data_IF_784171154879
#
_entry.id   IF_784171154879
#
_cell.length_a   1.000
_cell.length_b   1.000
_cell.length_c   1.000
_cell.angle_alpha   90.00
_cell.angle_beta   90.00
_cell.angle_gamma   90.00
#
_symmetry.space_group_name_H-M   'P 1'
#
loop_
_entity.id
_entity.type
_entity.pdbx_description
1 polymer ?
#
# COMPACT_ATOMS: atom_id res chain seq x y z
N UNK A 1 14.28 -1.97 6.54
CA UNK A 1 14.12 -3.53 6.86
C UNK A 1 12.56 -3.88 6.01
N UNK A 2 12.49 -4.73 5.17
CA UNK A 2 11.45 -5.49 4.17
C UNK A 2 10.28 -5.32 4.99
N UNK A 3 10.23 -5.93 6.11
CA UNK A 3 8.52 -5.93 6.91
C UNK A 3 8.67 -4.95 8.31
N UNK A 4 7.29 -4.71 8.31
CA UNK A 4 6.92 -4.02 9.69
C UNK A 4 6.81 -4.95 10.69
N UNK A 5 7.60 -5.08 11.63
CA UNK A 5 7.40 -6.06 12.76
C UNK A 5 6.19 -5.26 13.13
N UNK A 6 6.20 -4.56 13.56
CA UNK A 6 4.21 -4.29 14.67
C UNK A 6 3.29 -3.95 13.83
N UNK A 7 3.26 -4.63 12.54
CA UNK A 7 2.65 -4.33 11.31
C UNK A 7 1.80 -3.19 10.74
N UNK A 8 2.28 -1.85 11.74
CA UNK A 8 1.80 -0.79 11.26
C UNK A 8 2.44 0.10 12.43
N UNK A 9 3.11 1.36 11.70
CA UNK A 9 4.05 2.27 12.63
C UNK A 9 3.89 3.24 11.67
N UNK A 10 4.21 4.94 12.54
CA UNK A 10 4.37 6.30 12.02
C UNK A 10 6.28 6.41 11.76
N UNK A 11 6.04 6.74 10.87
CA UNK A 11 8.08 7.32 10.20
C UNK A 11 8.20 8.29 10.67
N UNK A 12 9.42 9.32 10.55
CA UNK A 12 9.80 9.72 11.26
C UNK A 12 9.03 11.37 10.55
N UNK A 13 9.34 11.01 9.22
CA UNK A 13 8.61 12.26 8.44
C UNK A 13 7.57 12.32 8.01
N UNK A 14 6.58 11.42 8.75
CA UNK A 14 5.17 11.59 8.99
C UNK A 14 4.14 10.54 8.30
N UNK A 15 4.77 9.56 7.71
CA UNK A 15 4.04 9.12 6.88
C UNK A 15 4.06 7.57 7.83
N UNK A 16 3.11 6.66 7.39
CA UNK A 16 3.07 5.60 7.84
C UNK A 16 3.57 4.47 7.15
N UNK A 17 4.27 3.23 7.63
CA UNK A 17 4.59 1.81 6.93
C UNK A 17 3.92 0.90 7.78
N UNK A 18 3.47 -0.59 6.36
CA UNK A 18 2.53 -1.48 7.20
C UNK A 18 2.75 -2.71 6.28
N UNK A 19 2.12 -3.63 6.88
CA UNK A 19 2.83 -4.70 6.35
C UNK A 19 4.41 -5.99 6.46
N UNK A 20 3.74 -7.23 6.44
CA UNK A 20 4.79 -8.33 6.83
C UNK A 20 4.50 -9.75 6.32
N UNK A 21 4.79 -9.41 5.09
CA UNK A 21 4.62 -10.25 4.18
C UNK A 21 5.53 -11.94 4.40
N UNK A 22 6.27 -11.61 5.09
CA UNK A 22 6.88 -12.81 5.84
C UNK A 22 6.22 -13.84 6.54
N UNK A 23 5.30 -13.15 7.04
CA UNK A 23 4.43 -14.35 8.02
C UNK A 23 3.41 -15.27 7.56
N UNK A 24 3.53 -16.60 8.08
CA UNK A 24 2.95 -17.99 7.57
C UNK A 24 1.46 -18.02 7.77
N UNK A 25 1.49 -16.68 8.72
CA UNK A 25 -0.14 -16.65 9.78
C UNK A 25 -0.82 -15.73 9.48
N UNK A 26 -2.14 -15.39 9.16
CA UNK A 26 -2.56 -14.11 9.33
C UNK A 26 -2.52 -13.05 10.71
N UNK A 27 -2.13 -11.89 10.51
CA UNK A 27 -2.26 -10.86 11.90
C UNK A 27 -3.01 -9.53 11.50
N UNK A 28 -3.26 -9.33 12.41
CA UNK A 28 -3.95 -7.65 12.78
C UNK A 28 -3.42 -7.37 13.24
N UNK A 29 -3.87 -5.89 13.33
CA UNK A 29 -3.77 -4.98 14.44
C UNK A 29 -4.64 -3.98 14.32
N UNK A 30 -5.53 -3.26 15.25
CA UNK A 30 -6.43 -2.85 15.12
C UNK A 30 -6.46 -1.56 15.95
N UNK A 31 -7.03 -0.16 15.74
CA UNK A 31 -7.41 0.64 16.64
C UNK A 31 -5.58 1.59 16.95
N UNK A 32 -5.00 1.53 15.73
CA UNK A 32 -3.89 2.39 15.42
C UNK A 32 -4.27 4.27 14.75
N UNK A 33 -3.53 4.78 15.59
CA UNK A 33 -4.40 6.25 15.83
C UNK A 33 -3.27 6.94 14.80
N UNK A 34 -3.63 7.72 13.57
CA UNK A 34 -3.09 8.00 13.12
C UNK A 34 -3.74 9.50 12.65
N UNK A 35 -3.00 10.89 12.76
CA UNK A 35 -3.38 12.09 12.08
C UNK A 35 -5.29 11.74 12.51
N UNK A 36 -5.37 11.51 13.73
CA UNK A 36 -6.56 11.46 14.08
C UNK A 36 -8.06 10.26 12.90
N UNK A 37 -7.02 9.51 12.57
CA UNK A 37 -8.03 8.28 11.62
C UNK A 37 -7.45 6.90 12.55
N UNK A 38 -8.06 6.24 12.86
CA UNK A 38 -8.22 4.82 13.03
C UNK A 38 -7.68 3.84 12.50
N UNK A 39 -7.01 3.17 12.37
CA UNK A 39 -6.20 2.36 11.19
C UNK A 39 -5.99 1.18 11.83
N UNK A 40 -6.77 0.06 11.09
CA UNK A 40 -6.57 -1.59 10.75
C UNK A 40 -5.62 -2.29 9.94
N UNK A 41 -4.59 -2.77 10.05
CA UNK A 41 -4.08 -3.90 8.83
C UNK A 41 -4.51 -5.18 8.95
N UNK A 42 -4.07 -5.88 8.12
CA UNK A 42 -4.26 -7.31 7.93
C UNK A 42 -2.98 -7.58 7.32
N UNK A 43 -2.48 -8.53 7.81
CA UNK A 43 -1.25 -9.07 6.57
C UNK A 43 -0.66 -10.41 7.33
N UNK A 44 -0.21 -11.24 5.94
CA UNK A 44 0.50 -12.08 5.97
C UNK A 44 1.01 -12.67 4.52
N UNK A 45 1.46 -13.65 4.16
CA UNK A 45 2.06 -14.13 3.08
C UNK A 45 1.07 -13.93 1.91
N UNK A 46 -0.34 -14.01 1.86
CA UNK A 46 -1.12 -13.70 0.68
C UNK A 46 -1.77 -12.59 0.75
N UNK A 47 -1.78 -11.62 1.62
CA UNK A 47 -2.12 -10.31 0.88
C UNK A 47 -1.51 -9.39 2.43
N UNK A 48 -2.27 -8.12 2.18
CA UNK A 48 -1.57 -7.20 2.91
C UNK A 48 -2.79 -6.62 2.41
N UNK A 49 -3.53 -5.59 3.89
CA UNK A 49 -4.96 -5.04 3.40
C UNK A 49 -4.86 -3.85 5.03
N UNK A 50 -4.82 -2.77 4.20
CA UNK A 50 -5.12 -1.61 5.07
C UNK A 50 -6.17 -0.74 4.84
N UNK A 51 -7.33 -0.21 6.48
CA UNK A 51 -8.26 0.26 6.15
C UNK A 51 -8.05 1.50 7.26
N UNK A 52 -8.95 2.92 6.87
CA UNK A 52 -8.78 4.14 7.50
C UNK A 52 -10.34 4.02 7.84
N UNK A 53 -10.60 3.85 9.62
CA UNK A 53 -12.02 4.68 9.75
C UNK A 53 -13.04 3.50 9.17
N UNK A 54 -12.70 2.33 9.21
CA UNK A 54 -13.17 1.07 8.39
C UNK A 54 -13.47 1.17 6.82
N UNK A 55 -12.58 1.84 6.14
CA UNK A 55 -12.96 1.94 4.44
C UNK A 55 -11.66 1.38 4.02
N UNK A 56 -12.11 1.26 3.01
CA UNK A 56 -10.51 0.28 1.97
C UNK A 56 -9.53 1.58 1.76
N UNK A 57 -8.39 1.61 2.13
CA UNK A 57 -7.47 2.17 1.61
C UNK A 57 -6.20 1.18 0.61
N UNK A 58 -5.60 0.09 1.06
CA UNK A 58 -4.73 0.11 0.63
C UNK A 58 -5.22 -1.94 0.61
N UNK A 59 -4.89 -2.45 -0.77
CA UNK A 59 -4.62 -4.32 -0.39
C UNK A 59 -3.85 -4.43 -1.55
N UNK A 60 -2.78 -5.41 -1.06
CA UNK A 60 -2.08 -6.25 -2.23
C UNK A 60 -2.40 -8.07 -2.30
N UNK A 61 -1.78 -7.97 -3.21
CA UNK A 61 -2.14 -9.79 -3.08
C UNK A 61 -1.25 -10.32 -4.39
N UNK A 62 -0.06 -11.28 -3.63
CA UNK A 62 0.05 -11.69 -2.37
C UNK A 62 0.23 -10.79 -1.47
N UNK A 63 1.11 -11.11 -0.29
CA UNK A 63 1.52 -9.67 0.75
C UNK A 63 2.20 -9.09 0.47
N UNK A 64 2.59 -8.15 1.02
CA UNK A 64 3.69 -7.02 0.64
C UNK A 64 4.02 -6.40 2.21
N UNK A 65 4.94 -5.38 2.14
CA UNK A 65 4.83 -4.31 3.27
C UNK A 65 5.24 -3.10 2.37
N UNK A 66 4.23 -2.21 2.45
CA UNK A 66 4.36 -0.89 1.83
C UNK A 66 5.16 0.13 2.93
N UNK A 67 5.80 0.97 2.39
CA UNK A 67 6.72 1.99 3.28
C UNK A 67 6.31 3.47 2.93
N UNK A 68 6.74 3.90 3.77
CA UNK A 68 6.40 5.58 3.49
C UNK A 68 5.01 5.91 2.92
N UNK A 69 4.07 5.36 3.11
CA UNK A 69 2.79 5.58 2.69
C UNK A 69 2.60 6.98 3.45
N UNK A 70 2.00 7.71 1.83
CA UNK A 70 1.29 9.05 1.73
C UNK A 70 0.28 9.27 0.62
N UNK A 71 -0.96 9.73 1.22
CA UNK A 71 -1.87 10.54 0.99
C UNK A 71 -2.11 11.64 0.46
N UNK A 72 -1.91 12.56 -0.95
CA UNK A 72 -2.39 13.92 -1.00
C UNK A 72 -3.43 14.11 -1.91
N UNK A 73 -3.44 14.99 -2.16
CA UNK A 73 -4.74 15.61 -2.79
C UNK A 73 -4.34 15.47 -4.41
N UNK A 74 -2.83 15.21 -4.53
CA UNK A 74 -2.56 14.71 -6.28
C UNK A 74 -2.88 12.93 -6.42
N UNK A 75 -2.81 12.27 -5.03
CA UNK A 75 -2.93 11.31 -5.15
C UNK A 75 -2.21 10.31 -3.99
N UNK A 76 -0.91 9.11 -3.75
CA UNK A 76 -0.83 7.78 -3.30
C UNK A 76 0.95 7.91 -3.70
N UNK A 77 1.77 7.81 -2.68
CA UNK A 77 2.89 7.67 -2.85
C UNK A 77 3.27 6.88 -1.86
N UNK A 78 3.90 5.76 -2.24
CA UNK A 78 4.77 4.59 -1.25
C UNK A 78 6.00 3.78 -1.77
N UNK A 79 6.87 3.20 -1.07
CA UNK A 79 7.31 2.19 -1.43
C UNK A 79 7.13 0.74 -1.09
N UNK A 80 7.10 0.03 -1.88
CA UNK A 80 6.61 -1.56 -1.84
C UNK A 80 7.57 -2.74 -1.88
N UNK A 81 7.35 -3.53 -1.09
CA UNK A 81 8.57 -4.70 -1.23
C UNK A 81 7.89 -5.88 -0.84
N UNK A 82 8.16 -7.07 -1.07
CA UNK A 82 7.66 -8.32 -1.52
C UNK A 82 8.32 -9.14 -1.97
N UNK A 83 7.90 -11.06 -1.90
CA UNK A 83 8.50 -11.65 -2.35
C UNK A 83 8.24 -12.25 -3.44
N UNK A 84 7.37 -11.86 -3.97
CA UNK A 84 6.49 -12.22 -5.70
C UNK A 84 5.90 -10.66 -5.96
N UNK A 85 5.96 -11.09 -7.36
CA UNK A 85 5.14 -9.33 -7.98
C UNK A 85 3.82 -9.79 -7.46
N UNK A 86 3.24 -9.01 -7.51
CA UNK A 86 1.76 -8.33 -6.30
C UNK A 86 0.72 -7.36 -7.60
N UNK A 87 -0.71 -7.74 -7.23
CA UNK A 87 -1.10 -6.99 -7.84
C UNK A 87 -1.24 -5.64 -6.44
N UNK A 88 -0.91 -4.90 -6.43
CA UNK A 88 -2.26 -3.58 -6.10
C UNK A 88 -3.00 -2.37 -5.91
N UNK A 89 -3.92 -2.79 -5.18
CA UNK A 89 -5.17 -1.66 -5.31
C UNK A 89 -5.02 -0.34 -4.41
N UNK A 90 -5.47 0.61 -4.22
CA UNK A 90 -5.69 1.52 -3.41
C UNK A 90 -6.83 2.43 -3.97
N UNK A 91 -7.42 3.00 -2.94
CA UNK A 91 -8.75 4.24 -2.95
C UNK A 91 -7.83 5.19 -3.46
N UNK A 92 -8.48 6.22 -4.19
CA UNK A 92 -8.20 7.54 -4.86
C UNK A 92 -9.91 7.96 -4.92
N UNK A 93 -9.23 9.35 -5.54
CA UNK A 93 -10.95 9.89 -5.77
C UNK A 93 -11.27 9.02 -6.79
N UNK A 94 -12.78 9.41 -7.37
CA UNK A 94 -13.46 9.01 -8.35
C UNK A 94 -13.63 9.17 -9.36
N UNK A 95 -13.28 8.59 -10.37
CA UNK A 95 -13.80 9.31 -11.84
C UNK A 95 -12.51 10.13 -11.95
N UNK A 96 -11.37 9.92 -11.78
CA UNK A 96 -10.40 10.86 -12.04
C UNK A 96 -9.26 9.99 -12.59
N UNK A 97 -8.48 10.92 -13.36
CA UNK A 97 -7.60 10.43 -14.51
C UNK A 97 -6.22 10.07 -13.67
N UNK A 98 -5.56 9.34 -13.44
CA UNK A 98 -4.25 9.06 -12.59
C UNK A 98 -2.80 8.66 -13.52
N UNK A 99 -1.95 9.49 -13.70
CA UNK A 99 -0.66 8.77 -14.06
C UNK A 99 0.09 7.69 -13.03
N UNK A 100 0.36 7.05 -13.69
CA UNK A 100 1.24 6.12 -12.52
C UNK A 100 2.87 5.99 -13.27
N UNK A 101 3.27 6.11 -11.90
CA UNK A 101 5.07 5.80 -12.12
C UNK A 101 5.40 4.59 -11.37
N UNK A 102 6.51 3.64 -11.86
CA UNK A 102 7.10 2.82 -11.08
C UNK A 102 7.99 3.18 -10.85
N UNK A 103 9.27 3.35 -10.19
CA UNK A 103 10.59 3.49 -10.12
C UNK A 103 10.71 5.21 -10.37
N UNK A 104 10.03 6.15 -10.21
CA UNK A 104 9.70 7.02 -11.34
C UNK A 104 9.84 7.16 -12.71
N UNK A 105 9.57 6.21 -13.08
CA UNK A 105 9.50 5.69 -14.34
C UNK A 105 8.09 5.97 -14.92
N UNK A 106 7.11 6.97 -15.84
CA UNK A 106 6.00 6.89 -16.26
C UNK A 106 5.77 5.29 -16.61
N UNK A 107 4.37 4.61 -16.21
CA UNK A 107 4.47 3.44 -16.82
C UNK A 107 2.70 3.24 -17.40
N UNK A 108 2.13 4.46 -17.19
CA UNK A 108 0.56 4.52 -17.79
C UNK A 108 -0.56 5.74 -17.18
N UNK A 109 -1.50 5.18 -17.63
CA UNK A 109 -2.55 6.50 -17.11
C UNK A 109 -3.70 5.66 -16.85
N UNK A 110 -4.18 6.03 -15.92
CA UNK A 110 -5.44 5.28 -15.43
C UNK A 110 -6.34 6.03 -15.15
N UNK A 111 -8.08 5.61 -15.40
CA UNK A 111 -9.09 6.24 -15.02
C UNK A 111 -9.83 5.97 -13.91
N UNK A 112 -9.97 5.96 -12.56
CA UNK A 112 -10.69 5.00 -12.00
C UNK A 112 -12.28 5.75 -12.26
N UNK A 113 -13.03 4.04 -11.64
CA UNK A 113 -14.44 4.30 -11.81
C UNK A 113 -15.11 4.98 -10.82
N UNK A 114 -16.46 4.87 -10.50
CA UNK A 114 -17.06 5.07 -9.81
C UNK A 114 -16.68 4.83 -8.09
N UNK A 115 -16.26 4.41 -7.86
CA UNK A 115 -15.85 3.70 -6.53
C UNK A 115 -14.58 4.44 -6.22
N UNK A 116 -13.78 4.96 -6.96
CA UNK A 116 -12.39 5.32 -7.03
C UNK A 116 -11.28 4.13 -6.80
N UNK A 117 -11.30 3.39 -6.50
CA UNK A 117 -10.31 2.24 -6.59
C UNK A 117 -9.33 1.76 -7.71
N UNK A 118 -7.59 1.85 -8.41
CA UNK A 118 -6.76 2.25 -8.96
C UNK A 118 -6.36 0.34 -8.94
N UNK A 119 -6.39 -0.42 -9.24
CA UNK A 119 -5.08 -1.25 -9.55
C UNK A 119 -4.09 -1.27 -10.46
N UNK A 120 -2.83 -1.90 -9.90
CA UNK A 120 -1.64 -2.18 -10.58
C UNK A 120 -1.07 -3.10 -10.56
N UNK A 121 -0.10 -3.70 -11.56
CA UNK A 121 0.95 -4.82 -11.19
C UNK A 121 2.29 -4.31 -10.75
N UNK A 122 2.90 -4.68 -9.87
CA UNK A 122 4.06 -4.19 -9.43
C UNK A 122 5.25 -5.83 -9.70
N UNK A 123 6.62 -5.56 -9.94
CA UNK A 123 7.19 -6.65 -10.38
C UNK A 123 8.20 -6.62 -8.86
N UNK A 124 8.12 -7.74 -7.98
CA UNK A 124 8.66 -7.86 -6.83
C UNK A 124 9.83 -9.09 -6.65
N UNK A 125 9.96 -9.80 -8.02
CA UNK A 125 9.94 -10.94 -8.17
C UNK A 125 11.01 -11.47 -7.30
N UNK A 126 12.01 -10.25 -7.66
CA UNK A 126 14.13 -11.10 -6.60
C UNK A 126 13.60 -10.34 -4.84
N UNK A 127 12.85 -10.38 -4.29
CA UNK A 127 11.62 -10.30 -2.89
C UNK A 127 12.85 -8.71 -2.46
N UNK A 128 13.78 -8.15 -3.53
CA UNK A 128 14.53 -6.91 -2.46
C UNK A 128 13.97 -5.90 -3.60
N UNK A 129 13.26 -6.04 -4.10
CA UNK A 129 12.89 -4.95 -5.56
C UNK A 129 12.63 -3.85 -4.71
N UNK A 130 12.39 -2.58 -4.72
CA UNK A 130 11.60 -1.58 -3.89
C UNK A 130 11.26 -0.51 -5.28
N UNK A 131 9.62 -0.41 -5.24
CA UNK A 131 9.05 0.04 -6.02
C UNK A 131 8.25 0.96 -5.36
N UNK A 132 8.19 2.78 -6.00
CA UNK A 132 8.04 3.74 -5.71
C UNK A 132 6.69 3.85 -6.66
N UNK A 133 5.24 4.03 -6.31
CA UNK A 133 3.81 4.11 -6.94
C UNK A 133 3.65 5.94 -6.90
N UNK A 134 3.68 6.27 -7.55
CA UNK A 134 2.95 7.74 -7.49
C UNK A 134 1.76 7.80 -8.61
N UNK A 135 0.22 7.89 -7.68
CA UNK A 135 -0.62 7.89 -8.61
C UNK A 135 -1.05 9.56 -8.52
#
# INVERSE_FOLDING_TARGET
MPVIEELICTEQDGTISFGNYKLGQKAKKSDFEYQGDMYKVKTYNEITKLERNDMFVYESVPGTAAEHFRVTDEGVEFTVEGSKDAQITVQLENDTDYDIYVNDSAVGNMMTNMSGKLSVSVELEIGRASCRERV
#
